data_IF_977734739075
#
_entry.id   IF_977734739075
#
_cell.length_a   1.000
_cell.length_b   1.000
_cell.length_c   1.000
_cell.angle_alpha   90.00
_cell.angle_beta   90.00
_cell.angle_gamma   90.00
#
_symmetry.space_group_name_H-M   'P 1'
#
loop_
_entity.id
_entity.type
_entity.pdbx_description
1 polymer ?
#
# COMPACT_ATOMS: atom_id res chain seq x y z
N UNK A 1 -20.20 -18.19 22.55
CA UNK A 1 -19.23 -18.75 21.60
C UNK A 1 -19.29 -17.34 20.33
N UNK A 2 -18.16 -16.61 20.01
CA UNK A 2 -16.84 -16.51 20.72
C UNK A 2 -16.00 -15.27 20.30
N UNK A 3 -15.87 -14.25 21.45
CA UNK A 3 -15.47 -13.43 21.31
C UNK A 3 -13.70 -13.36 21.10
N UNK A 4 -13.37 -14.49 20.83
CA UNK A 4 -12.00 -14.70 20.85
C UNK A 4 -11.37 -15.09 19.63
N UNK A 5 -11.90 -15.04 18.52
CA UNK A 5 -11.12 -15.29 17.16
C UNK A 5 -10.33 -14.69 16.34
N UNK A 6 -10.85 -13.07 16.47
CA UNK A 6 -9.85 -12.21 16.46
C UNK A 6 -8.48 -11.92 16.62
N UNK A 7 -7.27 -12.34 16.37
CA UNK A 7 -6.04 -12.05 17.08
C UNK A 7 -5.62 -10.80 17.15
N UNK A 8 -6.28 -9.43 16.62
CA UNK A 8 -6.27 -8.13 15.99
C UNK A 8 -7.12 -7.18 16.97
N UNK A 9 -6.09 -5.97 17.39
CA UNK A 9 -6.04 -5.21 17.56
C UNK A 9 -7.55 -4.03 17.10
N UNK A 10 -8.62 -4.11 17.75
CA UNK A 10 -9.70 -3.30 16.39
C UNK A 10 -9.41 -1.98 16.04
N UNK A 11 -8.61 -1.42 16.20
CA UNK A 11 -7.78 -0.04 15.68
C UNK A 11 -7.02 -0.35 13.97
N UNK A 12 -7.19 -1.55 14.03
CA UNK A 12 -6.41 -1.87 12.30
C UNK A 12 -8.02 -1.78 11.63
N UNK A 13 -9.19 -2.15 12.15
CA UNK A 13 -10.46 -1.91 11.44
C UNK A 13 -9.98 -0.79 10.50
N UNK A 14 -10.65 0.15 11.63
CA UNK A 14 -10.42 1.83 10.95
C UNK A 14 -9.24 2.56 10.11
N UNK A 15 -8.19 1.76 10.37
CA UNK A 15 -6.84 1.79 9.32
C UNK A 15 -7.18 0.96 7.76
N UNK A 16 -7.62 -0.33 8.17
CA UNK A 16 -7.76 -1.14 6.63
C UNK A 16 -8.99 -0.91 5.97
N UNK A 17 -9.86 0.38 6.31
CA UNK A 17 -11.20 0.89 5.86
C UNK A 17 -10.67 2.23 4.86
N UNK A 18 -9.67 2.76 5.93
CA UNK A 18 -8.87 4.21 5.04
C UNK A 18 -7.71 3.48 3.86
N UNK A 19 -7.07 2.91 4.35
CA UNK A 19 -6.64 2.31 3.40
C UNK A 19 -6.79 1.84 1.69
N UNK A 20 -8.03 1.00 2.15
CA UNK A 20 -9.00 0.70 1.17
C UNK A 20 -9.38 1.94 0.28
N UNK A 21 -9.97 2.86 0.93
CA UNK A 21 -10.47 4.04 0.53
C UNK A 21 -10.04 4.76 -0.24
N UNK A 22 -8.46 4.64 0.32
CA UNK A 22 -7.18 5.62 -0.37
C UNK A 22 -7.13 4.32 -2.13
N UNK A 23 -6.73 3.37 -1.63
CA UNK A 23 -6.38 2.25 -2.92
C UNK A 23 -7.05 2.08 -4.13
N UNK A 24 -8.63 2.22 -3.89
CA UNK A 24 -9.84 2.35 -4.33
C UNK A 24 -9.09 2.97 -5.59
N UNK A 25 -9.68 4.46 -5.28
CA UNK A 25 -9.75 5.37 -6.33
C UNK A 25 -8.55 5.62 -6.85
N UNK A 26 -7.41 5.16 -5.85
CA UNK A 26 -5.92 5.58 -6.93
C UNK A 26 -5.82 4.42 -7.45
N UNK A 27 -6.34 3.09 -7.42
CA UNK A 27 -6.41 2.14 -8.55
C UNK A 27 -7.03 2.13 -9.65
N UNK A 28 -8.44 2.81 -9.59
CA UNK A 28 -8.95 3.19 -10.58
C UNK A 28 -8.41 4.40 -12.00
N UNK A 29 -7.94 5.27 -11.24
CA UNK A 29 -6.84 6.23 -11.79
C UNK A 29 -5.85 5.72 -12.16
N UNK A 30 -5.32 4.86 -11.83
CA UNK A 30 -3.80 4.02 -12.69
C UNK A 30 -4.44 3.41 -13.25
N UNK A 31 -5.41 2.69 -13.63
CA UNK A 31 -5.66 2.04 -14.62
C UNK A 31 -6.73 3.04 -15.91
N UNK A 32 -6.83 3.90 -15.84
CA UNK A 32 -7.55 4.63 -16.58
C UNK A 32 -6.57 5.71 -17.59
N UNK A 33 -5.46 5.96 -16.88
CA UNK A 33 -4.14 6.00 -17.65
C UNK A 33 -4.12 5.36 -18.48
N UNK A 34 -3.84 6.62 -19.86
CA UNK A 34 -3.77 5.70 -20.94
C UNK A 34 -2.20 5.53 -21.65
N UNK A 35 -1.77 5.00 -20.48
CA UNK A 35 -0.07 4.73 -21.00
C UNK A 35 0.39 3.32 -21.43
N UNK A 36 -0.62 2.78 -21.59
CA UNK A 36 -0.75 1.41 -22.25
C UNK A 36 -0.46 -0.18 -20.84
N UNK A 37 -0.87 0.83 -19.55
CA UNK A 37 -1.02 0.08 -18.06
C UNK A 37 0.27 -0.01 -17.33
N UNK A 38 1.16 1.06 -17.55
CA UNK A 38 2.19 1.48 -16.92
C UNK A 38 1.91 1.65 -15.75
N UNK A 39 1.18 2.75 -15.19
CA UNK A 39 1.39 3.63 -14.06
C UNK A 39 -0.09 2.13 -13.54
N UNK A 40 -0.93 1.05 -13.63
CA UNK A 40 -1.57 0.28 -12.96
C UNK A 40 -0.39 -0.73 -12.84
N UNK A 41 0.72 -1.14 -12.89
CA UNK A 41 1.47 -2.22 -13.13
C UNK A 41 2.29 -1.83 -11.82
N UNK A 42 3.04 -0.40 -12.35
CA UNK A 42 3.73 0.09 -10.83
C UNK A 42 2.78 0.42 -9.83
N UNK A 43 1.40 0.69 -9.86
CA UNK A 43 0.36 0.33 -8.37
C UNK A 43 0.27 -0.95 -7.93
N UNK A 44 -0.03 -1.63 -8.83
CA UNK A 44 0.22 -3.13 -8.65
C UNK A 44 1.33 -3.67 -7.79
N UNK A 45 2.61 -3.22 -7.81
CA UNK A 45 3.69 -3.58 -7.10
C UNK A 45 3.84 -2.96 -5.81
N UNK A 46 3.15 -1.40 -5.82
CA UNK A 46 3.61 -0.57 -4.55
C UNK A 46 1.85 -1.37 -4.12
N UNK A 47 1.10 -2.11 -4.33
CA UNK A 47 0.50 -2.37 -3.55
C UNK A 47 0.71 -4.02 -3.16
N UNK A 48 1.30 -4.53 -3.89
CA UNK A 48 2.12 -5.75 -3.14
C UNK A 48 2.93 -5.60 -2.30
N UNK A 49 3.85 -4.38 -2.01
CA UNK A 49 4.79 -3.74 -1.12
C UNK A 49 4.26 -3.46 0.08
N UNK A 50 2.85 -2.38 -0.32
CA UNK A 50 2.33 -2.34 1.04
C UNK A 50 1.74 -3.50 1.73
N UNK A 51 1.09 -4.32 1.07
CA UNK A 51 0.31 -5.41 1.92
C UNK A 51 1.44 -6.41 2.72
N UNK A 52 2.50 -6.42 2.05
CA UNK A 52 3.64 -7.11 2.66
C UNK A 52 4.38 -6.20 3.84
N UNK A 53 4.55 -4.93 3.76
CA UNK A 53 4.51 -4.17 4.93
C UNK A 53 3.54 -4.39 5.63
N UNK A 54 2.95 -4.26 5.89
CA UNK A 54 1.35 -4.11 6.44
C UNK A 54 1.47 -5.53 7.56
N UNK A 55 1.36 -6.48 6.59
CA UNK A 55 1.32 -7.86 7.04
C UNK A 55 2.16 -8.16 8.49
N UNK A 56 3.80 -7.77 7.52
CA UNK A 56 4.69 -7.74 8.49
C UNK A 56 4.86 -7.10 10.03
N UNK A 57 4.32 -5.55 9.74
CA UNK A 57 3.68 -4.60 10.75
C UNK A 57 3.06 -5.56 11.86
N UNK A 58 1.95 -5.78 11.64
CA UNK A 58 0.76 -7.01 12.23
C UNK A 58 0.85 -8.10 12.51
N UNK A 59 2.20 -8.78 12.01
CA UNK A 59 2.83 -9.86 12.27
C UNK A 59 3.89 -9.70 13.97
N UNK A 60 4.74 -8.08 13.88
CA UNK A 60 5.47 -8.18 14.98
C UNK A 60 4.47 -7.32 15.87
N UNK A 61 3.46 -7.22 15.46
CA UNK A 61 2.97 -6.03 16.63
C UNK A 61 1.00 -5.91 16.57
N UNK A 62 0.69 -7.50 16.85
CA UNK A 62 -0.57 -7.40 16.59
C UNK A 62 -1.89 -6.55 16.91
N UNK A 63 -1.24 -5.85 18.32
CA UNK A 63 -1.98 -5.61 19.87
C UNK A 63 -1.51 -4.47 20.19
N UNK A 64 -0.59 -3.80 19.94
CA UNK A 64 -0.16 -2.75 20.49
C UNK A 64 1.03 -2.23 18.91
N UNK A 65 -0.32 -1.71 18.34
CA UNK A 65 0.69 -0.57 17.09
C UNK A 65 1.44 0.92 17.83
N UNK A 66 2.37 1.17 17.33
CA UNK A 66 3.01 2.29 17.62
C UNK A 66 2.50 3.81 16.91
N UNK A 67 2.41 4.74 17.26
CA UNK A 67 2.27 6.29 16.31
C UNK A 67 3.17 5.87 14.71
N UNK A 68 4.14 5.72 14.93
CA UNK A 68 4.80 5.47 13.63
C UNK A 68 4.53 4.38 12.64
N UNK A 69 3.82 3.00 13.35
CA UNK A 69 2.94 2.61 12.42
C UNK A 69 1.43 2.49 11.82
N UNK A 70 1.06 3.34 12.58
CA UNK A 70 0.02 3.87 11.89
C UNK A 70 0.45 4.68 11.00
N UNK A 71 1.20 5.71 11.13
CA UNK A 71 1.58 6.77 10.15
C UNK A 71 2.08 6.49 8.71
N UNK A 72 2.96 4.88 9.21
CA UNK A 72 3.76 4.20 7.99
C UNK A 72 2.23 3.49 7.12
N UNK A 73 1.47 3.17 7.98
CA UNK A 73 0.24 2.66 6.94
C UNK A 73 -0.72 3.61 6.36
N UNK A 74 -1.18 4.44 7.33
CA UNK A 74 -1.88 5.76 6.83
C UNK A 74 -1.04 6.39 5.55
N UNK A 75 0.23 6.74 5.38
CA UNK A 75 0.99 7.35 4.40
C UNK A 75 1.75 6.24 3.56
N UNK A 76 1.80 5.38 3.75
CA UNK A 76 2.45 3.91 3.14
C UNK A 76 2.24 3.70 1.30
N UNK A 77 0.82 4.01 1.29
CA UNK A 77 0.40 4.07 0.13
C UNK A 77 0.72 4.82 -1.27
N UNK A 78 0.94 6.00 -0.58
CA UNK A 78 1.12 7.13 -0.77
C UNK A 78 2.32 7.67 -1.38
N UNK A 79 3.20 7.30 -0.19
CA UNK A 79 4.96 7.60 -0.15
C UNK A 79 5.53 6.06 -0.97
N UNK A 80 4.73 4.92 -1.49
CA UNK A 80 5.32 3.49 -1.95
C UNK A 80 5.25 3.84 -3.33
N UNK A 81 3.54 4.53 -3.81
CA UNK A 81 3.73 5.05 -4.59
C UNK A 81 4.43 5.95 -5.41
N UNK A 82 4.33 7.02 -4.80
CA UNK A 82 5.70 8.04 -5.45
C UNK A 82 6.89 7.51 -5.62
N UNK A 83 7.52 6.37 -4.49
CA UNK A 83 8.50 6.03 -4.64
C UNK A 83 8.67 4.78 -6.23
N UNK A 84 7.44 4.61 -6.16
CA UNK A 84 7.55 3.36 -7.12
C UNK A 84 7.74 3.94 -8.88
N UNK A 85 6.92 5.20 -8.89
CA UNK A 85 6.90 6.03 -10.00
C UNK A 85 7.84 6.56 -10.06
N UNK A 86 8.92 6.98 -9.21
CA UNK A 86 10.23 7.94 -9.23
C UNK A 86 11.47 6.21 -9.96
N UNK A 87 10.88 5.46 -9.23
CA UNK A 87 12.20 4.01 -9.27
C UNK A 87 11.73 3.59 -10.71
N UNK A 88 10.36 3.72 -11.10
CA UNK A 88 10.29 3.01 -12.59
C UNK A 88 10.62 3.79 -13.56
N UNK A 89 10.72 5.12 -13.18
CA UNK A 89 11.27 6.11 -14.40
C UNK A 89 12.66 6.36 -14.30
N UNK A 90 13.22 5.83 -13.71
CA UNK A 90 14.70 5.74 -13.31
C UNK A 90 15.48 4.11 -14.01
N UNK A 91 14.31 2.98 -13.46
CA UNK A 91 15.00 1.86 -14.40
C UNK A 91 14.31 2.10 -15.96
N UNK A 92 13.31 2.68 -16.14
CA UNK A 92 12.58 2.89 -17.92
C UNK A 92 14.00 3.80 -18.69
N UNK A 93 15.07 4.71 -17.65
CA UNK A 93 16.21 5.21 -18.39
C UNK A 93 17.45 4.23 -18.68
N UNK A 94 17.30 3.22 -17.38
CA UNK A 94 18.47 2.31 -17.53
C UNK A 94 18.41 1.41 -18.71
N UNK A 95 16.76 1.32 -18.71
CA UNK A 95 16.50 0.01 -19.89
C UNK A 95 16.58 0.82 -21.59
N UNK A 96 17.08 2.12 -21.78
CA UNK A 96 16.72 3.09 -22.80
C UNK A 96 15.64 3.49 -23.60
N UNK A 97 15.04 3.13 -22.64
CA UNK A 97 13.34 3.44 -23.23
C UNK A 97 12.96 5.15 -23.63
N UNK A 98 13.34 5.52 -22.83
CA UNK A 98 13.92 7.21 -23.06
C UNK A 98 15.05 7.76 -22.92
#
# INVERSE_FOLDING_TARGET
MNETESGFSPAYNGILKLVLAQQIPLGLLAGLITDGGGVATIFLYTMAGFWTGFAMIVMRRPRTPTKTDIFMIKWGTFLLFVVSCAMASVIWRWRGAV
#
